data_IF_220774423750
#
_entry.id   IF_220774423750
#
_cell.length_a   1.000
_cell.length_b   1.000
_cell.length_c   1.000
_cell.angle_alpha   90.00
_cell.angle_beta   90.00
_cell.angle_gamma   90.00
#
_symmetry.space_group_name_H-M   'P 1'
#
loop_
_entity.id
_entity.type
_entity.pdbx_description
1 polymer ?
#
# COMPACT_ATOMS: atom_id res chain seq x y z
N UNK A 1 -10.64 21.08 12.15
CA UNK A 1 -9.79 20.96 12.22
C UNK A 1 -9.96 21.01 10.10
N UNK A 2 -9.76 22.16 9.79
CA UNK A 2 -10.14 22.11 7.86
C UNK A 2 -8.32 22.04 7.31
N UNK A 3 -8.19 21.08 6.96
CA UNK A 3 -6.98 20.07 6.10
C UNK A 3 -7.57 20.79 4.80
N UNK A 4 -6.54 20.59 3.61
CA UNK A 4 -6.54 20.80 1.99
C UNK A 4 -6.90 19.30 1.55
N UNK A 5 -6.32 18.54 2.37
CA UNK A 5 -5.89 17.13 2.26
C UNK A 5 -5.82 16.35 3.31
N UNK A 6 -6.38 14.91 3.66
CA UNK A 6 -6.41 14.19 3.93
C UNK A 6 -5.60 12.63 3.92
N UNK A 7 -4.65 12.15 4.42
CA UNK A 7 -3.35 10.83 4.06
C UNK A 7 -4.13 9.50 5.07
N UNK A 8 -4.66 8.52 4.33
CA UNK A 8 -5.07 7.58 5.10
C UNK A 8 -4.46 6.24 5.18
N UNK A 9 -3.52 5.83 5.83
CA UNK A 9 -2.51 4.81 5.89
C UNK A 9 -3.39 3.95 6.53
N UNK A 10 -3.65 3.07 5.22
CA UNK A 10 -4.87 1.48 5.67
C UNK A 10 -4.39 0.23 6.27
N UNK A 11 -5.04 -0.66 6.78
CA UNK A 11 -4.29 -2.15 7.41
C UNK A 11 -3.83 -2.71 6.21
N UNK A 12 -3.88 -4.15 5.99
CA UNK A 12 -3.46 -4.52 5.04
C UNK A 12 -4.83 -4.61 4.04
N UNK A 13 -4.62 -5.25 2.92
CA UNK A 13 -5.59 -5.42 1.97
C UNK A 13 -6.47 -5.74 2.68
N UNK A 14 -7.23 -7.14 3.22
CA UNK A 14 -8.59 -7.72 3.63
C UNK A 14 -9.37 -6.52 4.63
N UNK A 15 -8.60 -6.06 4.98
CA UNK A 15 -8.96 -4.97 6.36
C UNK A 15 -9.22 -3.61 5.65
N UNK A 16 -8.77 -3.41 4.84
CA UNK A 16 -9.08 -2.00 4.30
C UNK A 16 -10.34 -1.87 3.30
N UNK A 17 -10.81 -2.81 2.92
CA UNK A 17 -11.67 -3.22 2.44
C UNK A 17 -12.91 -3.25 2.73
N UNK A 18 -12.84 -4.02 4.54
CA UNK A 18 -14.20 -4.33 5.07
C UNK A 18 -14.59 -1.91 5.58
N UNK A 19 -13.42 -1.24 5.48
CA UNK A 19 -13.67 0.12 6.24
C UNK A 19 -14.41 0.49 5.04
N UNK A 20 -13.90 0.68 3.58
CA UNK A 20 -14.61 0.90 2.62
C UNK A 20 -16.01 0.78 2.11
N UNK A 21 -16.65 -0.24 2.47
CA UNK A 21 -17.66 -1.10 2.49
C UNK A 21 -18.68 -0.42 3.83
N UNK A 22 -17.75 -0.21 5.02
CA UNK A 22 -19.01 0.22 6.04
C UNK A 22 -19.76 1.41 6.45
N UNK A 23 -19.80 1.97 5.29
CA UNK A 23 -20.93 3.67 4.89
C UNK A 23 -21.87 2.84 4.45
N UNK A 24 -21.65 2.00 3.28
CA UNK A 24 -22.69 1.17 2.68
C UNK A 24 -23.28 0.15 3.19
N UNK A 25 -22.76 -0.28 4.36
CA UNK A 25 -23.11 -1.79 5.46
C UNK A 25 -23.83 -1.14 6.73
N UNK A 26 -23.63 0.15 7.08
CA UNK A 26 -24.40 1.22 8.21
C UNK A 26 -25.60 1.79 7.29
N UNK A 27 -25.78 2.14 5.94
CA UNK A 27 -26.81 2.87 5.33
C UNK A 27 -27.81 1.78 4.98
N UNK A 28 -27.42 0.64 5.17
CA UNK A 28 -28.40 -0.97 5.10
C UNK A 28 -28.80 -0.95 6.17
N UNK A 29 -28.08 -0.87 7.05
CA UNK A 29 -28.41 -1.48 8.57
C UNK A 29 -29.00 -0.21 9.22
N UNK A 30 -29.38 1.04 9.11
CA UNK A 30 -30.13 2.00 9.14
C UNK A 30 -31.39 2.17 8.43
N UNK A 31 -31.44 2.05 7.02
CA UNK A 31 -32.92 1.66 6.34
C UNK A 31 -33.48 0.11 7.15
N UNK A 32 -33.33 -0.74 7.41
CA UNK A 32 -33.37 -1.81 8.15
C UNK A 32 -34.51 -1.40 9.42
N UNK A 33 -33.52 -0.65 10.52
CA UNK A 33 -34.25 -0.06 11.39
C UNK A 33 -35.00 0.74 11.58
N UNK A 34 -35.34 1.63 10.32
CA UNK A 34 -36.05 2.69 9.65
C UNK A 34 -37.51 1.50 9.33
N UNK A 35 -37.55 0.55 8.63
CA UNK A 35 -38.58 0.09 8.24
C UNK A 35 -39.23 -1.03 9.26
N UNK A 36 -38.34 -1.42 10.52
CA UNK A 36 -39.02 -1.94 11.20
C UNK A 36 -39.45 -0.71 12.65
N UNK A 37 -39.15 -0.23 12.38
CA UNK A 37 -39.58 1.05 13.69
C UNK A 37 -40.81 1.77 12.46
N UNK A 38 -40.83 1.52 11.13
CA UNK A 38 -42.28 1.87 10.77
C UNK A 38 -43.14 0.76 11.17
N UNK A 39 -42.80 0.00 10.97
CA UNK A 39 -43.76 -1.42 10.64
C UNK A 39 -44.07 -1.83 12.44
N UNK A 40 -43.34 -1.16 13.14
CA UNK A 40 -43.17 -2.01 14.89
C UNK A 40 -43.78 -0.53 15.53
N UNK A 41 -43.54 0.38 15.26
CA UNK A 41 -43.59 1.13 15.63
C UNK A 41 -45.57 2.26 16.03
N UNK A 42 -46.19 1.70 15.41
CA UNK A 42 -47.69 2.03 15.53
C UNK A 42 -48.13 0.89 16.73
N UNK A 43 -47.75 -0.17 16.84
CA UNK A 43 -47.58 -1.10 18.14
C UNK A 43 -47.28 -0.51 19.22
N UNK A 44 -45.86 -0.36 18.95
CA UNK A 44 -45.11 0.24 20.39
C UNK A 44 -45.75 1.59 20.83
N UNK A 45 -45.96 2.69 20.27
CA UNK A 45 -46.91 3.74 20.75
C UNK A 45 -48.34 3.57 21.18
N UNK A 46 -49.04 2.40 20.65
CA UNK A 46 -50.08 1.76 21.62
C UNK A 46 -49.47 1.22 22.67
N UNK A 47 -48.70 0.53 23.18
CA UNK A 47 -48.28 -0.14 23.97
C UNK A 47 -47.58 0.83 24.96
N UNK A 48 -46.60 1.83 24.33
CA UNK A 48 -46.41 2.68 25.57
C UNK A 48 -47.07 3.78 26.29
N UNK A 49 -48.58 3.89 25.58
CA UNK A 49 -49.53 4.61 25.93
C UNK A 49 -50.73 3.67 26.99
N UNK A 50 -50.54 2.53 26.43
CA UNK A 50 -51.03 1.02 27.79
C UNK A 50 -50.39 1.11 29.19
N UNK A 51 -49.03 1.44 28.79
CA UNK A 51 -48.28 0.83 29.64
C UNK A 51 -47.67 2.56 31.24
N UNK A 52 -48.33 3.25 30.06
CA UNK A 52 -48.07 4.77 31.07
C UNK A 52 -46.72 5.28 30.58
N UNK A 53 -45.63 5.19 29.90
CA UNK A 53 -44.26 5.17 29.40
C UNK A 53 -44.20 5.78 28.23
N UNK A 54 -45.52 6.46 28.16
CA UNK A 54 -45.88 7.77 27.40
C UNK A 54 -44.69 8.88 26.50
N UNK A 55 -43.67 9.16 27.20
CA UNK A 55 -42.74 10.20 27.40
C UNK A 55 -41.31 10.39 27.48
N UNK A 56 -40.96 8.62 27.77
CA UNK A 56 -39.59 8.58 28.26
C UNK A 56 -38.32 7.94 27.07
N UNK A 57 -39.30 7.56 25.81
CA UNK A 57 -38.50 7.28 24.68
C UNK A 57 -38.50 8.65 23.79
N UNK A 58 -37.03 9.22 23.97
CA UNK A 58 -36.95 10.50 22.91
C UNK A 58 -37.04 10.32 21.32
N UNK A 59 -37.81 9.59 21.62
CA UNK A 59 -38.00 8.79 19.61
C UNK A 59 -37.34 9.76 18.59
N UNK A 60 -37.92 11.56 19.20
CA UNK A 60 -37.64 12.36 18.11
C UNK A 60 -36.33 12.81 18.16
N UNK A 61 -35.82 12.79 18.97
CA UNK A 61 -34.11 13.11 19.63
C UNK A 61 -33.27 11.98 18.74
N UNK A 62 -34.18 10.35 18.83
CA UNK A 62 -33.29 9.39 18.09
C UNK A 62 -33.33 9.06 16.93
N UNK A 63 -34.78 9.59 16.24
CA UNK A 63 -34.58 9.75 15.09
C UNK A 63 -33.93 10.92 13.98
N UNK A 64 -33.99 12.00 14.73
CA UNK A 64 -33.15 13.35 14.32
C UNK A 64 -31.60 13.12 14.05
N UNK A 65 -31.38 12.34 15.23
CA UNK A 65 -29.61 11.54 15.13
C UNK A 65 -29.19 10.88 13.76
N UNK A 66 -30.32 9.25 13.67
CA UNK A 66 -30.38 8.76 12.72
C UNK A 66 -30.27 8.98 11.54
N UNK A 67 -31.15 10.23 11.00
CA UNK A 67 -31.22 11.23 9.64
C UNK A 67 -29.92 12.13 9.31
N UNK A 68 -29.29 12.36 10.68
CA UNK A 68 -28.38 13.19 10.23
C UNK A 68 -26.82 12.27 10.11
N UNK A 69 -27.07 10.62 10.87
CA UNK A 69 -26.09 9.79 10.52
C UNK A 69 -26.02 9.66 8.81
N UNK A 70 -27.15 9.68 8.47
CA UNK A 70 -27.87 8.97 7.41
C UNK A 70 -26.78 10.06 6.17
N UNK A 71 -27.37 11.09 6.43
CA UNK A 71 -26.65 12.39 5.78
C UNK A 71 -25.32 12.12 5.46
N UNK A 72 -24.36 11.77 6.80
CA UNK A 72 -23.13 12.13 7.10
C UNK A 72 -22.72 10.96 5.95
N UNK A 73 -23.07 9.71 6.34
CA UNK A 73 -22.72 8.51 5.44
C UNK A 73 -22.88 8.74 3.86
N UNK A 74 -23.98 9.50 3.56
CA UNK A 74 -24.08 9.55 2.29
C UNK A 74 -23.44 10.72 1.55
N UNK A 75 -23.22 11.51 2.43
CA UNK A 75 -21.99 12.63 1.94
C UNK A 75 -20.49 11.75 1.43
N UNK A 76 -19.97 11.24 2.98
CA UNK A 76 -19.05 10.24 2.44
C UNK A 76 -18.91 9.19 1.64
N UNK A 77 -19.61 8.33 1.33
CA UNK A 77 -20.09 7.54 0.09
C UNK A 77 -19.52 8.66 -1.54
N UNK A 78 -20.62 9.51 -1.28
CA UNK A 78 -20.20 10.09 -2.42
C UNK A 78 -18.71 10.75 -3.09
N UNK A 79 -18.48 11.40 -1.41
CA UNK A 79 -16.85 11.69 -1.79
C UNK A 79 -15.75 10.64 -2.18
N UNK A 80 -16.10 9.16 -1.19
CA UNK A 80 -15.36 8.65 -1.51
C UNK A 80 -15.50 8.00 -3.33
N UNK A 81 -16.51 8.13 -4.20
CA UNK A 81 -16.87 7.92 -5.41
C UNK A 81 -16.34 8.54 -6.35
N UNK A 82 -15.99 10.21 -5.89
CA UNK A 82 -15.80 11.24 -6.36
C UNK A 82 -14.30 11.19 -7.06
N UNK A 83 -13.43 10.89 -8.23
CA UNK A 83 -12.06 11.04 -8.25
C UNK A 83 -11.54 12.24 -8.38
N UNK A 84 -12.51 13.48 -8.15
CA UNK A 84 -11.61 14.53 -8.20
C UNK A 84 -11.33 15.30 -6.65
N UNK A 85 -12.16 14.08 -5.80
CA UNK A 85 -11.73 14.41 -4.35
C UNK A 85 -10.89 13.52 -3.73
N UNK A 86 -11.08 12.24 -4.25
CA UNK A 86 -10.61 10.74 -3.23
C UNK A 86 -10.03 9.59 -4.13
N UNK A 87 -8.50 9.31 -3.97
CA UNK A 87 -7.98 8.40 -4.80
C UNK A 87 -7.01 7.94 -3.86
N UNK A 88 -7.21 6.29 -4.65
CA UNK A 88 -6.46 5.37 -3.42
C UNK A 88 -5.32 5.05 -4.34
N UNK A 89 -4.46 5.08 -3.42
CA UNK A 89 -2.75 4.48 -3.64
C UNK A 89 -2.17 3.17 -3.54
N UNK A 90 -2.32 2.23 -4.44
CA UNK A 90 -1.36 1.31 -4.41
C UNK A 90 -0.25 0.72 -3.73
N UNK A 91 0.50 0.02 -2.89
CA UNK A 91 1.63 -0.03 -2.73
C UNK A 91 2.20 -1.65 -2.64
N UNK A 92 2.83 -1.90 -3.05
CA UNK A 92 3.13 -3.48 -2.99
C UNK A 92 4.95 -3.84 -3.64
N UNK A 93 5.06 -5.33 -3.28
CA UNK A 93 6.47 -5.42 -4.20
C UNK A 93 6.38 -6.22 -5.28
N UNK A 94 8.02 -6.27 -6.18
CA UNK A 94 7.34 -7.01 -7.13
C UNK A 94 7.97 -8.71 -7.09
N UNK A 95 6.97 -8.97 -6.44
CA UNK A 95 6.68 -10.52 -6.14
C UNK A 95 4.88 -10.93 -6.78
N UNK A 96 5.35 -12.34 -6.79
CA UNK A 96 3.96 -13.15 -7.44
C UNK A 96 2.73 -12.79 -6.44
N UNK A 97 2.73 -13.20 -5.44
CA UNK A 97 1.60 -12.93 -4.08
C UNK A 97 0.80 -11.62 -3.93
N UNK A 98 2.19 -10.55 -3.84
CA UNK A 98 1.92 -9.00 -3.72
C UNK A 98 0.76 -8.99 -4.72
N UNK A 99 1.68 -9.38 -6.44
CA UNK A 99 0.87 -9.05 -7.45
C UNK A 99 -0.54 -9.39 -7.40
N UNK A 100 -0.75 -10.76 -6.86
CA UNK A 100 -2.30 -11.16 -7.09
C UNK A 100 -2.76 -10.33 -5.98
N UNK A 101 -2.38 -10.25 -4.39
CA UNK A 101 -3.10 -9.38 -3.77
C UNK A 101 -3.51 -7.69 -4.51
N UNK A 102 -2.88 -7.22 -4.94
CA UNK A 102 -3.11 -6.17 -5.43
C UNK A 102 -3.93 -6.11 -6.68
N UNK A 103 -3.72 -7.34 -7.71
CA UNK A 103 -5.08 -7.01 -8.95
C UNK A 103 -6.53 -7.64 -8.47
N UNK A 104 -6.47 -8.54 -6.52
CA UNK A 104 -7.71 -8.05 -5.86
C UNK A 104 -7.79 -6.93 -5.51
N UNK A 105 -6.99 -6.34 -4.65
CA UNK A 105 -7.53 -5.06 -4.33
C UNK A 105 -7.78 -4.18 -5.57
N UNK A 106 -7.32 -3.89 -6.53
CA UNK A 106 -8.00 -2.97 -7.80
C UNK A 106 -9.29 -3.01 -8.30
N UNK A 107 -9.63 -4.81 -8.52
CA UNK A 107 -10.69 -5.25 -8.56
C UNK A 107 -11.96 -4.85 -7.78
N UNK A 108 -11.65 -4.88 -6.23
CA UNK A 108 -12.41 -4.18 -4.74
C UNK A 108 -12.79 -2.96 -5.30
N UNK A 109 -12.25 -2.19 -5.42
CA UNK A 109 -11.73 -0.47 -5.38
C UNK A 109 -12.69 -0.21 -6.73
N UNK A 110 -12.52 -1.24 -8.01
CA UNK A 110 -13.58 -0.99 -8.87
C UNK A 110 -14.65 -1.37 -8.48
N UNK A 111 -15.41 -2.09 -7.42
CA UNK A 111 -16.76 -2.24 -7.62
C UNK A 111 -16.85 -1.58 -6.60
N UNK A 112 -16.30 -0.84 -5.48
CA UNK A 112 -16.70 0.26 -4.83
C UNK A 112 -16.86 1.42 -5.91
N UNK A 113 -16.57 1.56 -7.01
CA UNK A 113 -15.96 3.15 -7.66
C UNK A 113 -15.50 3.60 -6.77
N UNK A 114 -14.34 3.23 -6.38
CA UNK A 114 -13.19 4.02 -5.84
C UNK A 114 -12.28 4.14 -6.99
N UNK A 115 -11.60 5.65 -7.30
CA UNK A 115 -10.29 5.84 -8.50
C UNK A 115 -8.85 5.05 -7.75
N UNK A 116 -8.41 4.66 -8.30
CA UNK A 116 -7.22 4.01 -7.96
C UNK A 116 -5.87 3.99 -8.89
N UNK A 117 -5.70 5.23 -9.97
CA UNK A 117 -4.96 4.67 -10.76
C UNK A 117 -3.55 5.06 -10.42
N UNK A 118 -3.30 5.07 -9.67
CA UNK A 118 -1.50 4.96 -9.11
C UNK A 118 -0.84 3.82 -8.55
N UNK A 119 -0.28 2.92 -8.92
CA UNK A 119 0.63 1.99 -7.75
C UNK A 119 1.85 2.12 -7.95
N UNK A 120 2.28 1.99 -6.73
CA UNK A 120 3.93 2.03 -6.14
C UNK A 120 4.45 0.61 -6.21
N UNK A 121 5.59 0.55 -6.55
CA UNK A 121 6.53 -0.75 -6.42
C UNK A 121 7.58 -0.27 -5.76
N UNK A 122 7.29 -0.79 -4.50
CA UNK A 122 8.36 -0.67 -3.72
C UNK A 122 9.52 -1.81 -3.44
N UNK A 123 10.74 -1.60 -3.05
CA UNK A 123 12.13 -2.54 -2.98
C UNK A 123 12.32 -3.31 -4.05
N UNK A 124 12.51 -2.23 -5.18
CA UNK A 124 12.87 -2.76 -6.39
C UNK A 124 14.31 -2.76 -6.31
N UNK A 125 15.17 -3.62 -6.49
CA UNK A 125 16.54 -3.92 -6.59
C UNK A 125 17.09 -3.67 -8.14
N UNK A 126 17.75 -2.26 -7.65
CA UNK A 126 18.86 -1.85 -8.92
C UNK A 126 19.71 -2.69 -9.18
N UNK A 127 20.44 -2.05 -10.22
CA UNK A 127 21.73 -2.97 -10.50
C UNK A 127 23.45 -2.21 -9.96
N UNK A 128 23.39 -1.71 -8.84
CA UNK A 128 24.39 -1.09 -8.07
C UNK A 128 25.45 -1.50 -7.78
N UNK A 129 25.79 -3.04 -8.04
CA UNK A 129 27.10 -3.28 -7.11
C UNK A 129 27.75 -3.78 -8.43
N UNK A 130 29.41 -3.06 -8.58
CA UNK A 130 30.08 -3.25 -9.47
C UNK A 130 30.74 -4.52 -9.91
N UNK A 131 30.48 -5.43 -8.65
CA UNK A 131 30.37 -7.06 -8.57
C UNK A 131 29.74 -7.79 -8.47
N UNK A 132 29.67 -8.71 -9.77
CA UNK A 132 28.31 -9.48 -9.75
C UNK A 132 27.68 -10.59 -8.95
N UNK A 133 26.78 -10.78 -8.26
CA UNK A 133 26.11 -11.42 -7.38
C UNK A 133 24.99 -12.13 -7.98
N UNK A 134 25.20 -13.87 -8.30
CA UNK A 134 24.33 -14.57 -9.15
C UNK A 134 22.97 -14.32 -8.10
N UNK A 135 22.86 -14.19 -6.99
CA UNK A 135 21.59 -14.21 -6.52
C UNK A 135 21.15 -13.37 -6.47
N UNK A 136 21.45 -11.69 -6.47
CA UNK A 136 21.05 -10.57 -6.79
C UNK A 136 20.45 -10.66 -8.12
N UNK A 137 21.09 -11.30 -8.99
CA UNK A 137 20.54 -10.94 -10.70
C UNK A 137 19.58 -12.00 -10.41
N UNK A 138 19.43 -12.84 -9.65
CA UNK A 138 18.58 -14.14 -10.13
C UNK A 138 17.15 -13.29 -9.48
N UNK A 139 17.59 -12.76 -8.04
CA UNK A 139 16.54 -11.68 -7.40
C UNK A 139 15.91 -10.95 -8.49
N UNK A 140 16.36 -9.86 -9.03
CA UNK A 140 16.83 -8.78 -9.98
C UNK A 140 15.80 -9.45 -11.44
N UNK A 141 16.02 -10.19 -11.62
CA UNK A 141 15.51 -11.27 -13.20
C UNK A 141 13.98 -11.77 -12.72
N UNK A 142 13.80 -12.28 -11.37
CA UNK A 142 12.56 -12.81 -11.04
C UNK A 142 11.66 -11.14 -10.82
N UNK A 143 12.21 -10.16 -10.07
CA UNK A 143 11.57 -8.92 -9.89
C UNK A 143 11.02 -8.42 -11.01
N UNK A 144 11.72 -8.02 -12.52
CA UNK A 144 11.66 -8.16 -13.24
C UNK A 144 10.33 -8.78 -14.39
N UNK A 145 10.59 -9.67 -14.18
CA UNK A 145 9.28 -10.83 -15.30
C UNK A 145 7.89 -10.09 -14.12
N UNK A 146 8.00 -9.90 -13.04
CA UNK A 146 6.25 -9.12 -12.06
C UNK A 146 6.19 -7.60 -12.56
N UNK A 147 7.31 -6.87 -12.59
CA UNK A 147 7.55 -5.64 -13.15
C UNK A 147 6.29 -5.59 -14.45
N UNK A 148 7.39 -6.28 -15.41
CA UNK A 148 6.90 -6.29 -16.81
C UNK A 148 5.43 -6.64 -16.76
N UNK A 149 4.80 -7.95 -16.07
CA UNK A 149 3.18 -7.73 -15.80
C UNK A 149 2.23 -7.10 -15.54
N UNK A 150 3.35 -6.01 -14.03
CA UNK A 150 2.12 -4.80 -13.83
C UNK A 150 2.00 -4.07 -14.81
N UNK A 151 3.24 -4.00 -15.40
CA UNK A 151 3.28 -2.81 -16.61
C UNK A 151 2.31 -3.71 -17.70
N UNK A 152 1.73 -4.98 -17.94
CA UNK A 152 0.89 -5.51 -19.15
C UNK A 152 -0.32 -5.56 -18.56
N UNK A 153 -0.61 -5.57 -17.25
CA UNK A 153 -2.00 -5.71 -16.64
C UNK A 153 -2.35 -4.09 -16.49
N UNK A 154 -2.15 -3.01 -15.96
CA UNK A 154 -1.87 -1.46 -15.78
C UNK A 154 -1.64 -0.69 -16.49
N UNK A 155 -1.62 -0.81 -18.06
CA UNK A 155 -0.68 0.01 -18.88
C UNK A 155 -1.43 1.89 -19.14
N UNK A 156 -2.13 1.59 -18.48
CA UNK A 156 -3.40 3.00 -17.99
C UNK A 156 -3.09 3.82 -16.59
N UNK A 157 -2.50 3.09 -15.96
CA UNK A 157 -1.93 3.05 -14.68
C UNK A 157 -0.48 3.96 -14.66
N UNK A 158 -0.27 4.81 -13.49
CA UNK A 158 0.69 5.44 -12.90
C UNK A 158 1.38 4.57 -12.13
N UNK A 159 2.43 3.67 -12.61
CA UNK A 159 3.49 2.96 -11.86
C UNK A 159 4.59 3.63 -11.54
N UNK A 160 4.63 3.97 -10.38
CA UNK A 160 6.29 4.52 -9.89
C UNK A 160 7.13 3.58 -9.04
N UNK A 161 8.43 2.80 -9.41
CA UNK A 161 9.42 2.20 -8.89
C UNK A 161 10.24 2.91 -7.82
N UNK A 162 10.03 2.24 -6.44
CA UNK A 162 11.29 2.72 -5.72
C UNK A 162 11.97 1.57 -5.42
N UNK A 163 13.41 2.28 -5.27
CA UNK A 163 14.11 1.10 -4.65
C UNK A 163 14.56 0.64 -3.05
N UNK A 164 14.83 -0.72 -3.42
CA UNK A 164 15.11 -1.17 -2.14
C UNK A 164 16.93 -0.50 -1.56
N UNK A 165 16.69 -0.08 -0.37
CA UNK A 165 17.19 0.71 0.01
C UNK A 165 18.00 -0.54 1.10
N UNK A 166 19.86 -0.04 1.32
CA UNK A 166 20.59 -0.76 2.44
C UNK A 166 20.09 -0.81 4.00
N UNK A 167 19.49 0.17 4.00
CA UNK A 167 19.54 0.24 5.79
C UNK A 167 17.74 1.02 5.68
N UNK A 168 17.71 0.63 6.69
CA UNK A 168 15.72 1.01 7.41
C UNK A 168 15.73 2.53 7.39
N UNK A 169 14.60 3.19 6.72
CA UNK A 169 14.22 4.32 6.69
C UNK A 169 13.25 4.83 7.69
N UNK A 170 14.57 5.31 8.56
CA UNK A 170 14.50 5.67 10.02
C UNK A 170 14.58 7.14 10.12
N UNK A 171 13.42 7.77 11.09
CA UNK A 171 13.65 9.62 10.97
C UNK A 171 12.95 10.17 10.23
N UNK A 172 13.35 11.57 10.48
CA UNK A 172 12.40 12.53 9.37
C UNK A 172 13.62 12.69 7.86
N UNK A 173 14.59 12.53 8.38
CA UNK A 173 16.19 13.14 7.33
C UNK A 173 15.91 12.29 6.36
N UNK A 174 15.50 10.54 6.86
CA UNK A 174 15.67 9.73 6.05
C UNK A 174 14.55 9.79 5.11
N UNK A 175 12.84 9.88 5.49
CA UNK A 175 11.89 9.74 5.23
C UNK A 175 12.11 10.75 4.07
N UNK A 176 12.52 11.97 4.37
CA UNK A 176 12.80 13.29 2.93
C UNK A 176 13.63 13.23 2.16
N UNK A 177 14.79 12.15 2.52
CA UNK A 177 15.49 11.64 1.22
C UNK A 177 14.83 10.78 0.63
N UNK A 178 13.72 9.74 0.94
CA UNK A 178 13.39 8.53 0.31
C UNK A 178 12.27 9.52 -0.34
N UNK A 179 11.49 10.45 0.19
CA UNK A 179 10.42 10.87 -0.79
C UNK A 179 10.75 11.18 -1.61
N UNK A 180 11.97 11.84 -2.29
CA UNK A 180 12.31 12.82 -3.67
C UNK A 180 12.04 11.15 -4.71
N UNK A 181 12.11 10.48 -4.44
CA UNK A 181 12.19 9.15 -5.57
C UNK A 181 11.07 8.77 -5.73
N UNK A 182 9.86 9.20 -5.47
CA UNK A 182 8.67 9.76 -5.87
C UNK A 182 8.38 10.60 -6.80
N UNK A 183 9.31 11.79 -6.76
CA UNK A 183 9.16 12.98 -7.72
C UNK A 183 9.76 12.71 -9.14
N UNK A 184 11.00 11.58 -8.58
CA UNK A 184 12.09 11.51 -10.24
C UNK A 184 12.35 10.28 -9.62
N UNK A 185 12.18 9.59 -10.89
CA UNK A 185 12.45 8.24 -11.35
C UNK A 185 13.93 7.44 -11.12
N UNK A 186 13.73 6.96 -10.08
CA UNK A 186 15.24 6.76 -9.45
C UNK A 186 15.68 5.80 -10.83
N UNK A 187 17.55 6.05 -10.43
CA UNK A 187 18.32 5.61 -11.70
C UNK A 187 19.38 5.03 -10.84
N UNK A 188 19.56 3.81 -11.08
CA UNK A 188 21.28 3.54 -10.44
C UNK A 188 22.29 4.52 -11.22
N UNK A 189 22.97 4.79 -10.25
CA UNK A 189 24.47 4.99 -10.01
C UNK A 189 25.65 4.37 -10.80
N UNK A 190 24.91 3.52 -11.52
CA UNK A 190 25.71 2.51 -11.86
C UNK A 190 25.63 2.37 -13.33
N UNK A 191 26.50 2.73 -14.18
CA UNK A 191 26.00 2.59 -15.63
C UNK A 191 26.98 1.88 -16.47
N UNK A 192 26.63 0.72 -16.57
CA UNK A 192 27.92 -0.50 -17.21
C UNK A 192 28.05 -0.07 -18.34
N UNK A 193 29.26 -0.62 -18.80
CA UNK A 193 29.92 0.01 -20.12
C UNK A 193 30.67 0.64 -20.26
N UNK A 194 30.84 1.56 -18.86
CA UNK A 194 32.06 2.64 -18.99
C UNK A 194 33.08 2.45 -18.41
N UNK A 195 34.29 2.92 -19.17
CA UNK A 195 35.80 2.35 -18.68
C UNK A 195 35.60 3.11 -17.22
N UNK A 196 35.83 4.34 -16.98
CA UNK A 196 35.34 4.22 -15.37
C UNK A 196 35.11 2.76 -14.27
N UNK A 197 33.55 3.02 -14.40
CA UNK A 197 33.03 1.23 -14.13
C UNK A 197 33.91 0.38 -14.59
N UNK A 198 34.38 -0.30 -15.25
CA UNK A 198 35.56 -1.47 -15.37
C UNK A 198 36.60 -0.92 -14.97
N UNK A 199 36.53 0.03 -14.45
CA UNK A 199 38.12 -0.14 -13.81
C UNK A 199 37.97 -0.10 -12.80
N UNK A 200 36.76 0.40 -11.64
CA UNK A 200 36.22 0.57 -10.26
C UNK A 200 36.29 -0.92 -10.32
N UNK A 201 35.78 -1.91 -10.97
CA UNK A 201 35.75 -3.51 -10.69
C UNK A 201 36.82 -3.85 -10.81
N UNK A 202 37.44 -3.70 -11.86
CA UNK A 202 38.83 -4.21 -11.79
C UNK A 202 39.72 -4.07 -10.44
N UNK A 203 39.68 -2.96 -9.96
CA UNK A 203 40.02 -2.06 -8.78
C UNK A 203 39.80 -3.58 -7.40
N UNK A 204 38.65 -3.60 -7.26
CA UNK A 204 37.88 -4.46 -6.21
C UNK A 204 37.69 -5.37 -6.70
N UNK A 205 37.63 -6.12 -7.53
CA UNK A 205 38.28 -7.77 -7.99
C UNK A 205 39.85 -7.70 -7.50
N UNK A 206 40.62 -7.01 -7.57
CA UNK A 206 42.08 -7.18 -7.41
C UNK A 206 42.18 -7.15 -5.97
N UNK A 207 41.56 -6.11 -5.13
CA UNK A 207 41.47 -6.07 -3.70
C UNK A 207 41.04 -7.98 -3.21
N UNK A 208 39.71 -8.27 -3.57
CA UNK A 208 39.45 -9.15 -3.04
C UNK A 208 40.31 -10.49 -3.57
N UNK A 209 41.15 -10.53 -4.70
CA UNK A 209 41.94 -11.54 -4.97
C UNK A 209 43.29 -11.56 -4.01
N UNK A 210 43.50 -10.30 -3.67
CA UNK A 210 44.37 -10.37 -2.94
C UNK A 210 44.26 -10.85 -1.39
N UNK A 211 42.64 -10.86 -0.65
CA UNK A 211 42.70 -10.76 0.38
C UNK A 211 42.39 -12.89 0.60
N UNK A 212 41.77 -13.40 -0.48
CA UNK A 212 41.65 -14.68 -1.20
C UNK A 212 43.32 -14.99 -1.33
N UNK A 213 43.97 -15.13 -1.63
CA UNK A 213 45.26 -15.24 -1.54
C UNK A 213 45.96 -15.39 -0.26
N UNK A 214 45.59 -14.42 1.12
CA UNK A 214 46.28 -14.13 2.11
C UNK A 214 45.66 -15.49 2.82
N UNK A 215 44.51 -15.35 2.38
CA UNK A 215 43.67 -16.60 3.28
C UNK A 215 44.58 -17.81 2.64
N UNK A 216 44.68 -17.99 2.20
CA UNK A 216 45.07 -19.66 0.70
C UNK A 216 46.54 -19.90 1.92
N UNK A 217 47.53 -18.40 2.03
CA UNK A 217 48.80 -18.68 2.74
C UNK A 217 48.71 -19.05 3.76
N UNK A 218 47.61 -18.46 4.33
CA UNK A 218 47.39 -18.49 6.25
C UNK A 218 47.09 -20.33 6.46
N UNK A 219 45.95 -20.50 5.68
CA UNK A 219 45.55 -22.35 5.76
C UNK A 219 46.72 -23.02 4.93
N UNK A 220 47.17 -22.88 4.00
CA UNK A 220 49.02 -23.72 3.57
C UNK A 220 49.97 -23.88 4.79
N UNK A 221 50.09 -22.60 5.62
CA UNK A 221 51.01 -22.46 6.95
C UNK A 221 50.37 -23.36 7.76
N UNK A 222 48.97 -23.43 8.19
CA UNK A 222 48.24 -23.69 9.66
C UNK A 222 48.64 -25.56 8.67
N UNK A 223 48.09 -25.94 7.96
CA UNK A 223 48.85 -27.57 7.02
C UNK A 223 49.89 -28.24 7.45
N UNK A 224 51.18 -27.18 7.45
CA UNK A 224 52.46 -27.74 7.20
C UNK A 224 53.23 -28.07 9.38
N UNK A 225 52.26 -27.48 9.78
CA UNK A 225 51.96 -27.60 11.66
C UNK A 225 51.52 -28.78 12.49
N UNK A 226 51.19 -29.88 11.46
CA UNK A 226 51.01 -31.21 12.15
C UNK A 226 51.50 -32.26 11.41
#
# INVERSE_FOLDING_TARGET
MDYSVVVFDTAPTGHTLRLLQFPATLEKGLEKMMELKNRFGGLLNQASRLFGLGDELNEDAMLGKLEGMKDVIEQVNRQFKDPDLTTFVCVCIPEFLSLYETERLVQELAKFEIDSHNIIINQVIFDEEAVESKLLKARMKMQQKYIDQFHMLYDDFNITKLPLLSEEVCGVQALQNFSQHFLTPYKSTLKRGTVEELEQRITILKSALQEAETELDRVRKGKQSV
#
